data_IF_298480820073
#
_entry.id   IF_298480820073
#
_cell.length_a   1.000
_cell.length_b   1.000
_cell.length_c   1.000
_cell.angle_alpha   90.00
_cell.angle_beta   90.00
_cell.angle_gamma   90.00
#
_symmetry.space_group_name_H-M   'P 1'
#
loop_
_entity.id
_entity.type
_entity.pdbx_description
1 polymer ?
#
# COMPACT_ATOMS: atom_id res chain seq x y z
N UNK A 1 16.12 1.30 -20.68
CA UNK A 1 14.99 0.76 -21.32
C UNK A 1 13.90 -0.26 -20.34
N UNK A 2 14.27 -1.20 -19.80
CA UNK A 2 13.97 -2.33 -19.37
C UNK A 2 12.75 -1.70 -17.90
N UNK A 3 13.92 -1.16 -17.36
CA UNK A 3 13.33 -0.18 -15.79
C UNK A 3 12.31 -0.15 -16.35
N UNK A 4 11.96 1.23 -17.21
CA UNK A 4 10.42 1.91 -17.08
C UNK A 4 9.52 1.18 -17.47
N UNK A 5 9.25 0.10 -18.39
CA UNK A 5 8.86 -0.48 -19.01
C UNK A 5 7.97 -1.44 -17.50
N UNK A 6 8.97 -1.97 -16.53
CA UNK A 6 8.70 -2.42 -15.76
C UNK A 6 7.78 -2.08 -14.93
N UNK A 7 8.54 -0.84 -13.95
CA UNK A 7 7.87 -0.08 -13.23
C UNK A 7 6.33 0.38 -13.71
N UNK A 8 6.04 0.66 -15.23
CA UNK A 8 4.98 0.90 -15.75
C UNK A 8 3.91 0.04 -15.45
N UNK A 9 4.25 -1.19 -15.67
CA UNK A 9 3.67 -2.31 -15.91
C UNK A 9 3.12 -3.13 -14.54
N UNK A 10 3.48 -2.62 -13.37
CA UNK A 10 3.64 -2.43 -11.79
C UNK A 10 2.77 -1.82 -11.70
N UNK A 11 2.75 -0.53 -11.84
CA UNK A 11 2.00 0.44 -11.48
C UNK A 11 0.19 -0.01 -12.12
N UNK A 12 0.54 -0.08 -13.52
CA UNK A 12 -1.10 -0.51 -14.10
C UNK A 12 -1.46 -1.36 -13.49
N UNK A 13 -1.26 -2.52 -13.02
CA UNK A 13 -1.53 -3.91 -12.09
C UNK A 13 -1.87 -3.36 -10.89
N UNK A 14 -1.35 -2.54 -10.50
CA UNK A 14 -1.61 -1.88 -8.70
C UNK A 14 -2.99 -0.89 -9.31
N UNK A 15 -2.91 -0.44 -10.29
CA UNK A 15 -4.21 0.47 -10.67
C UNK A 15 -5.76 -0.59 -11.02
N UNK A 16 -5.03 -1.14 -11.69
CA UNK A 16 -6.52 -2.66 -11.55
C UNK A 16 -6.47 -2.70 -10.68
N UNK A 17 -5.47 -3.75 -9.43
CA UNK A 17 -6.56 -4.36 -8.73
C UNK A 17 -6.91 -3.25 -7.98
N UNK A 18 -6.90 -2.49 -7.26
CA UNK A 18 -7.19 -1.37 -7.01
C UNK A 18 -8.78 -0.96 -7.21
N UNK A 19 -8.62 -0.59 -9.02
CA UNK A 19 -10.82 -0.87 -8.84
C UNK A 19 -10.97 -1.66 -8.53
N UNK A 20 -10.82 -3.17 -8.83
CA UNK A 20 -11.07 -4.70 -8.35
C UNK A 20 -11.67 -4.67 -7.28
N UNK A 21 -10.31 -4.48 -6.01
CA UNK A 21 -10.94 -4.42 -4.20
C UNK A 21 -12.00 -3.80 -4.41
N UNK A 22 -12.05 -2.23 -5.13
CA UNK A 22 -13.26 -1.13 -4.60
C UNK A 22 -14.28 -2.06 -5.22
N UNK A 23 -14.80 -2.30 -6.12
CA UNK A 23 -15.95 -3.31 -6.88
C UNK A 23 -15.84 -4.11 -5.36
N UNK A 24 -14.98 -4.97 -5.60
CA UNK A 24 -15.49 -6.07 -3.98
C UNK A 24 -15.75 -5.29 -2.95
N UNK A 25 -15.27 -4.48 -1.79
CA UNK A 25 -15.04 -3.51 -1.12
C UNK A 25 -16.96 -2.99 -1.23
N UNK A 26 -17.59 -2.44 -2.34
CA UNK A 26 -19.21 -2.22 -2.56
C UNK A 26 -19.80 -3.46 -2.68
N UNK A 27 -19.29 -4.55 -2.96
CA UNK A 27 -20.32 -5.93 -2.87
C UNK A 27 -20.15 -6.33 -1.50
N UNK A 28 -19.48 -5.56 -0.50
CA UNK A 28 -19.29 -6.36 1.03
C UNK A 28 -18.07 -7.47 1.11
N UNK A 29 -17.99 -8.22 -0.32
CA UNK A 29 -16.86 -8.79 -0.54
C UNK A 29 -15.36 -9.15 0.23
N UNK A 30 -15.79 -8.96 1.36
CA UNK A 30 -14.23 -8.09 1.87
C UNK A 30 -13.29 -9.15 2.13
N UNK A 31 -13.68 -10.44 2.10
CA UNK A 31 -12.91 -11.73 2.44
C UNK A 31 -12.15 -12.20 0.39
N UNK A 32 -12.88 -11.82 -0.30
CA UNK A 32 -12.23 -11.74 -1.91
C UNK A 32 -11.39 -10.23 -1.63
N UNK A 33 -11.70 -8.97 -1.75
CA UNK A 33 -11.00 -8.19 -1.78
C UNK A 33 -9.38 -8.26 -0.91
N UNK A 34 -9.56 -8.99 0.16
CA UNK A 34 -8.44 -9.40 1.43
C UNK A 34 -7.25 -10.21 0.30
N UNK A 35 -7.93 -11.21 -0.16
CA UNK A 35 -7.77 -12.52 -0.94
C UNK A 35 -6.86 -11.74 -2.44
N UNK A 36 -7.18 -10.90 -2.85
CA UNK A 36 -6.76 -10.28 -4.43
C UNK A 36 -5.62 -8.96 -3.48
N UNK A 37 -5.63 -8.76 -2.62
CA UNK A 37 -4.69 -7.45 -2.10
C UNK A 37 -3.64 -8.66 -1.58
N UNK A 38 -4.01 -9.18 -1.09
CA UNK A 38 -2.46 -10.37 -0.70
C UNK A 38 -2.04 -10.94 -1.63
N UNK A 39 -2.75 -11.35 -2.47
CA UNK A 39 -1.75 -11.93 -3.98
C UNK A 39 -0.77 -10.87 -4.70
N UNK A 40 -1.69 -10.03 -4.49
CA UNK A 40 -0.91 -8.65 -5.59
C UNK A 40 0.32 -7.93 -4.96
N UNK A 41 0.28 -7.47 -3.76
CA UNK A 41 1.25 -7.13 -2.33
C UNK A 41 2.20 -8.81 -2.98
N UNK A 42 1.55 -9.85 -2.44
CA UNK A 42 3.04 -10.63 -2.77
C UNK A 42 3.82 -10.65 -4.47
N UNK A 43 2.87 -10.64 -4.61
CA UNK A 43 3.48 -10.48 -6.87
C UNK A 43 3.97 -9.38 -7.23
N UNK A 44 4.23 -8.18 -6.52
CA UNK A 44 4.97 -7.12 -6.36
C UNK A 44 6.33 -6.84 -5.37
N UNK A 45 6.22 -7.55 -4.79
CA UNK A 45 7.17 -7.28 -3.25
C UNK A 45 8.10 -8.43 -3.23
N UNK A 46 7.12 -9.54 -3.49
CA UNK A 46 7.81 -10.88 -3.56
C UNK A 46 7.66 -11.23 -1.68
N UNK A 47 6.71 -10.93 -1.08
CA UNK A 47 6.81 -10.50 0.36
C UNK A 47 5.09 -11.07 0.41
N UNK A 48 4.83 -12.23 1.48
CA UNK A 48 3.55 -12.16 2.05
C UNK A 48 2.99 -10.96 2.69
N UNK A 49 2.13 -10.27 2.55
CA UNK A 49 1.26 -8.91 3.68
C UNK A 49 1.74 -9.02 5.30
N UNK A 50 1.87 -10.24 5.53
CA UNK A 50 2.04 -10.01 7.10
C UNK A 50 3.26 -10.02 7.55
N UNK A 51 4.20 -10.51 6.80
CA UNK A 51 5.65 -9.83 6.47
C UNK A 51 6.09 -8.52 6.35
N UNK A 52 5.31 -7.56 5.29
CA UNK A 52 5.27 -6.54 5.24
C UNK A 52 4.72 -5.59 6.34
N UNK A 53 3.87 -5.92 7.38
CA UNK A 53 3.17 -5.30 8.51
C UNK A 53 4.30 -5.23 9.37
N UNK A 54 5.30 -6.23 9.51
CA UNK A 54 6.62 -6.13 10.82
C UNK A 54 7.72 -5.73 10.42
N UNK A 55 7.78 -5.07 9.14
CA UNK A 55 8.89 -4.43 8.40
C UNK A 55 9.21 -3.22 9.08
N UNK A 56 10.31 -3.02 9.15
CA UNK A 56 10.77 -1.92 9.72
C UNK A 56 10.64 -0.56 8.35
N UNK A 57 10.83 0.63 8.71
CA UNK A 57 11.19 1.47 7.62
C UNK A 57 12.30 1.59 6.35
N UNK A 58 13.30 1.17 6.80
CA UNK A 58 14.54 1.08 5.98
C UNK A 58 14.29 0.05 4.98
N UNK A 59 14.04 -1.55 6.29
CA UNK A 59 13.31 -2.91 5.44
C UNK A 59 12.56 -2.31 3.91
N UNK A 60 11.62 -2.04 4.62
CA UNK A 60 9.97 -1.14 3.72
C UNK A 60 10.29 -0.66 2.93
N UNK A 61 11.47 0.52 2.82
CA UNK A 61 11.69 1.04 1.22
C UNK A 61 12.86 0.49 0.54
N UNK A 62 13.19 -0.47 1.21
CA UNK A 62 14.25 -1.05 -0.13
C UNK A 62 13.31 -2.08 -0.85
N UNK A 63 12.07 -2.53 -0.13
CA UNK A 63 11.17 -3.20 -0.78
C UNK A 63 10.33 -2.35 -2.29
N UNK A 64 10.61 -1.25 -2.15
CA UNK A 64 10.03 -0.43 -2.90
C UNK A 64 11.10 -0.13 -4.31
N UNK A 65 12.58 -1.05 -4.59
CA UNK A 65 13.52 -0.05 -5.27
C UNK A 65 14.00 -1.50 -5.60
N UNK A 66 15.11 -1.26 -6.41
CA UNK A 66 16.36 -2.20 -6.77
C UNK A 66 17.84 -1.27 -5.81
N UNK A 67 18.60 -2.57 -6.04
CA UNK A 67 20.11 -2.38 -5.05
C UNK A 67 20.75 -0.86 -5.05
N UNK A 68 19.98 0.26 -5.76
CA UNK A 68 20.79 1.44 -5.85
C UNK A 68 19.56 2.42 -6.13
N UNK A 69 18.05 2.73 -5.97
CA UNK A 69 17.33 3.57 -6.60
C UNK A 69 15.76 3.26 -6.02
N UNK A 70 15.60 4.03 -4.93
CA UNK A 70 14.16 4.49 -4.33
C UNK A 70 12.79 4.62 -5.60
N UNK A 71 11.96 3.93 -5.97
CA UNK A 71 10.91 4.47 -6.93
C UNK A 71 9.59 5.09 -6.21
N UNK A 72 9.49 5.60 -6.48
CA UNK A 72 8.57 6.64 -5.81
C UNK A 72 7.38 6.15 -6.08
N UNK A 73 6.67 5.80 -7.55
CA UNK A 73 6.02 5.10 -8.16
C UNK A 73 5.27 3.89 -7.54
N UNK A 74 6.71 3.02 -7.28
CA UNK A 74 6.48 1.65 -6.31
C UNK A 74 6.11 1.60 -5.54
N UNK A 75 6.56 2.87 -4.34
CA UNK A 75 6.15 3.33 -3.24
C UNK A 75 4.83 3.98 -3.19
N UNK A 76 4.43 4.80 -3.99
CA UNK A 76 3.34 5.34 -3.87
C UNK A 76 2.20 4.02 -4.05
N UNK A 77 2.13 2.91 -5.42
CA UNK A 77 0.64 2.37 -5.25
C UNK A 77 1.18 0.96 -4.10
N UNK A 78 2.03 0.84 -3.68
CA UNK A 78 2.35 0.03 -2.20
C UNK A 78 1.71 0.52 -1.23
N UNK A 79 1.58 1.89 -1.22
CA UNK A 79 1.10 2.68 0.06
C UNK A 79 -0.71 2.52 -0.55
N UNK A 80 -0.67 2.54 -1.44
CA UNK A 80 -2.56 2.41 -1.66
C UNK A 80 -2.98 0.98 -1.57
N UNK A 81 -2.19 -0.08 -1.83
CA UNK A 81 -2.32 -1.33 -1.56
C UNK A 81 -2.40 -1.52 -0.17
N UNK A 82 -1.47 -1.26 0.72
CA UNK A 82 -1.57 -1.25 2.20
C UNK A 82 -2.80 -0.05 2.73
N UNK A 83 -2.69 0.94 2.52
CA UNK A 83 -3.96 1.50 2.64
C UNK A 83 -5.67 0.65 2.54
N UNK A 84 -5.87 0.29 1.49
CA UNK A 84 -7.10 -0.88 1.28
C UNK A 84 -6.68 -1.76 2.06
N UNK A 85 -5.82 -2.43 2.26
CA UNK A 85 -5.73 -3.72 2.85
C UNK A 85 -6.12 -3.52 4.52
N UNK A 86 -5.72 -2.24 5.05
CA UNK A 86 -6.04 -1.50 6.28
C UNK A 86 -7.20 -1.65 6.35
N UNK A 87 -8.03 -1.05 5.39
CA UNK A 87 -9.57 -0.45 5.26
C UNK A 87 -10.67 -2.67 5.39
N UNK A 88 -10.16 -2.86 4.41
CA UNK A 88 -10.55 -4.48 4.43
C UNK A 88 -10.81 -5.03 5.62
N UNK A 89 -9.42 -5.07 6.61
CA UNK A 89 -8.84 -6.12 7.45
C UNK A 89 -10.01 -5.02 8.54
N UNK A 90 -10.15 -3.52 9.06
CA UNK A 90 -10.79 -3.32 9.69
C UNK A 90 -12.67 -3.87 9.58
N UNK A 91 -12.96 -3.85 8.25
CA UNK A 91 -14.26 -4.38 7.99
C UNK A 91 -14.60 -6.34 8.42
N UNK A 92 -13.41 -6.23 8.13
CA UNK A 92 -12.90 -7.93 8.72
C UNK A 92 -12.96 -8.18 9.96
N UNK A 93 -12.98 -6.74 11.46
CA UNK A 93 -12.75 -7.20 12.36
C UNK A 93 -11.61 -7.05 12.74
N UNK A 94 -10.45 -6.88 11.89
CA UNK A 94 -8.65 -7.10 12.40
C UNK A 94 -8.06 -5.79 12.81
N UNK A 95 -8.72 -5.09 13.77
CA UNK A 95 -7.99 -4.27 14.13
C UNK A 95 -6.58 -3.78 13.96
N UNK A 96 -6.17 -4.80 14.60
CA UNK A 96 -4.53 -4.21 15.09
C UNK A 96 -4.11 -4.72 13.67
N UNK A 97 -4.44 -5.42 13.00
CA UNK A 97 -3.86 -5.73 11.63
C UNK A 97 -3.89 -4.29 10.96
N UNK A 98 -4.98 -4.12 10.74
CA UNK A 98 -5.76 -2.77 9.90
C UNK A 98 -4.67 -1.72 10.48
N UNK A 99 -4.60 -1.38 11.79
CA UNK A 99 -3.29 0.00 12.16
C UNK A 99 -1.76 -0.86 11.33
N UNK A 100 -1.42 -1.43 11.76
CA UNK A 100 -0.19 -1.85 11.18
C UNK A 100 -0.33 -1.61 9.83
N UNK A 101 -1.51 -2.45 8.80
CA UNK A 101 -1.06 -1.56 7.05
C UNK A 101 -1.18 -0.36 7.13
N UNK A 102 -1.89 0.46 7.73
CA UNK A 102 -1.98 2.08 7.45
C UNK A 102 -0.76 2.73 7.85
N UNK A 103 -0.08 2.28 8.73
CA UNK A 103 1.45 2.56 9.88
C UNK A 103 2.11 2.82 8.67
N UNK A 104 2.37 1.13 8.03
CA UNK A 104 3.41 1.13 6.53
C UNK A 104 3.01 2.14 4.64
N UNK A 105 1.62 2.27 5.27
CA UNK A 105 1.27 3.36 4.65
C UNK A 105 1.70 4.25 4.49
N UNK A 106 1.71 5.25 6.08
CA UNK A 106 1.92 6.57 6.21
C UNK A 106 3.26 6.38 5.55
N UNK A 107 3.80 5.35 6.16
CA UNK A 107 5.75 5.79 5.93
C UNK A 107 6.29 5.78 4.39
N UNK A 108 5.33 4.54 3.34
CA UNK A 108 5.73 5.10 2.59
C UNK A 108 5.42 6.42 1.33
N UNK A 109 4.07 6.73 1.87
CA UNK A 109 3.78 8.22 1.61
C UNK A 109 4.44 9.52 2.19
N UNK A 110 5.24 9.52 3.34
CA UNK A 110 6.13 10.24 3.94
C UNK A 110 7.49 10.26 3.21
N UNK A 111 7.87 9.06 3.08
CA UNK A 111 9.10 8.61 1.95
C UNK A 111 8.96 9.24 0.77
N UNK A 112 7.64 8.72 -0.12
CA UNK A 112 7.62 9.99 -1.26
C UNK A 112 7.69 11.40 -1.30
N UNK A 113 6.47 11.86 -0.52
CA UNK A 113 6.75 13.44 -0.13
C UNK A 113 7.97 13.79 -0.19
N UNK A 114 9.09 12.79 0.70
CA UNK A 114 10.45 13.63 0.88
C UNK A 114 11.34 13.21 -0.33
N UNK A 115 10.91 12.30 -1.23
CA UNK A 115 11.88 11.81 -2.42
C UNK A 115 11.65 13.33 -3.28
N UNK A 116 10.99 13.62 -3.09
CA UNK A 116 10.83 14.90 -4.63
C UNK A 116 10.41 14.00 -5.82
N UNK A 117 10.13 12.86 -5.67
CA UNK A 117 9.48 12.45 -6.61
C UNK A 117 8.19 12.47 -7.19
N UNK A 118 7.34 11.73 -7.93
CA UNK A 118 5.81 11.97 -8.20
C UNK A 118 5.12 11.98 -6.96
N UNK A 119 4.02 13.26 -6.56
CA UNK A 119 3.22 12.67 -5.52
C UNK A 119 2.10 13.18 -5.87
N UNK A 120 1.12 12.45 -5.32
CA UNK A 120 -0.66 12.06 -5.66
C UNK A 120 -0.85 13.74 -5.25
N UNK A 121 -1.52 14.22 -5.55
CA UNK A 121 -2.22 15.56 -5.30
C UNK A 121 -2.89 15.87 -4.29
N UNK A 122 -3.87 14.48 -3.85
CA UNK A 122 -4.45 14.47 -2.51
C UNK A 122 -3.70 13.32 -1.33
N UNK A 123 -2.28 13.43 -1.33
CA UNK A 123 -1.38 12.77 -0.53
C UNK A 123 -2.06 13.17 0.92
N UNK A 124 -2.14 14.92 1.05
CA UNK A 124 -1.81 15.08 2.30
C UNK A 124 -3.23 15.28 3.18
N UNK A 125 -4.90 14.59 1.93
CA UNK A 125 -5.53 14.38 2.91
C UNK A 125 -5.59 12.78 2.87
N UNK A 126 -4.75 11.72 2.25
CA UNK A 126 -4.76 10.63 2.42
C UNK A 126 -3.88 10.06 3.98
N UNK A 127 -2.77 11.30 4.09
CA UNK A 127 -2.71 11.42 5.18
C UNK A 127 -2.99 11.53 6.47
N UNK A 128 -3.76 12.70 6.41
CA UNK A 128 -4.88 12.96 7.30
C UNK A 128 -6.06 12.26 7.84
N UNK A 129 -6.13 11.65 6.96
CA UNK A 129 -7.16 10.66 7.17
C UNK A 129 -6.59 9.07 7.90
N UNK A 130 -5.69 8.84 7.55
CA UNK A 130 -5.11 7.62 7.76
C UNK A 130 -4.54 8.11 9.65
N UNK A 131 -4.01 9.11 9.59
CA UNK A 131 -3.55 9.50 11.08
C UNK A 131 -4.42 9.18 12.17
N UNK A 132 -5.58 10.09 11.56
CA UNK A 132 -7.00 10.54 12.43
C UNK A 132 -7.13 9.10 12.82
N UNK A 133 -7.45 7.71 11.76
CA UNK A 133 -7.72 6.40 11.88
C UNK A 133 -6.81 5.81 13.31
N UNK A 134 -5.66 5.88 12.71
CA UNK A 134 -4.53 5.30 14.30
C UNK A 134 -5.12 6.29 15.24
N UNK A 135 -5.57 7.51 15.62
CA UNK A 135 -5.93 7.67 16.66
C UNK A 135 -7.38 7.27 17.37
N UNK A 136 -8.05 7.01 16.81
CA UNK A 136 -9.41 6.65 17.11
C UNK A 136 -9.56 5.65 17.95
N UNK A 137 -8.56 4.72 17.67
CA UNK A 137 -8.69 3.41 17.94
C UNK A 137 -7.62 2.98 19.29
N UNK A 138 -7.03 3.99 20.10
CA UNK A 138 -6.41 3.55 21.54
C UNK A 138 -7.65 4.39 22.49
#
# INVERSE_FOLDING_TARGET
>A
MITRDYILRQVQQMVSVLAQVSLKCQAQEYHLARDILAQTIQEITGLDPARIRTLTLDELLSVCGNDSEFSSEIATGLADLLREDGFVQAELGNQETAKESWKRAIWLYEAVSGSGGVVPMDLVQRLSRLTSLLQKGS
#
